data_IF_733407123317
#
_entry.id   IF_733407123317
#
_cell.length_a   1.000
_cell.length_b   1.000
_cell.length_c   1.000
_cell.angle_alpha   90.00
_cell.angle_beta   90.00
_cell.angle_gamma   90.00
#
_symmetry.space_group_name_H-M   'P 1'
#
loop_
_entity.id
_entity.type
_entity.pdbx_description
1 polymer ?
#
# COMPACT_ATOMS: atom_id res chain seq x y z
N UNK A 1 43.75 -32.96 41.52
CA UNK A 1 43.62 -31.74 41.76
C UNK A 1 43.81 -30.88 40.14
N UNK A 2 42.86 -30.36 39.79
CA UNK A 2 42.05 -29.80 40.21
C UNK A 2 41.47 -28.59 39.15
N UNK A 3 40.48 -28.57 38.63
CA UNK A 3 39.28 -28.02 37.91
C UNK A 3 39.74 -26.80 37.47
N UNK A 4 39.71 -26.97 35.76
CA UNK A 4 39.20 -25.58 34.91
C UNK A 4 38.87 -26.47 33.78
N UNK A 5 38.25 -27.00 33.74
CA UNK A 5 36.87 -27.42 32.99
C UNK A 5 35.85 -26.45 32.82
N UNK A 6 35.95 -25.97 31.59
CA UNK A 6 34.61 -25.17 30.85
C UNK A 6 34.09 -23.57 31.43
N UNK A 7 34.42 -22.61 30.46
CA UNK A 7 33.41 -22.41 30.14
C UNK A 7 33.56 -21.67 28.97
N UNK A 8 33.90 -22.73 27.67
CA UNK A 8 33.78 -21.71 26.51
C UNK A 8 32.33 -22.90 25.71
N UNK A 9 31.25 -22.49 26.48
CA UNK A 9 30.26 -23.15 25.76
C UNK A 9 29.95 -21.60 24.92
N UNK A 10 30.63 -21.16 23.82
CA UNK A 10 30.28 -20.13 22.78
C UNK A 10 29.03 -20.99 22.12
N UNK A 11 27.57 -20.92 22.41
CA UNK A 11 26.79 -20.92 21.24
C UNK A 11 27.34 -20.90 19.80
N UNK A 12 27.80 -22.46 19.25
CA UNK A 12 27.49 -22.38 18.24
C UNK A 12 26.27 -21.52 17.34
N UNK A 13 26.20 -20.32 16.89
CA UNK A 13 25.11 -19.80 16.18
C UNK A 13 24.58 -21.25 14.71
N UNK A 14 23.20 -21.54 15.06
CA UNK A 14 22.87 -22.62 14.46
C UNK A 14 23.05 -21.77 12.64
N UNK A 15 23.87 -22.55 11.67
CA UNK A 15 23.67 -21.94 10.52
C UNK A 15 22.91 -21.24 9.66
N UNK A 16 21.82 -21.86 10.06
CA UNK A 16 20.49 -21.21 9.59
C UNK A 16 20.08 -19.82 10.56
N UNK A 17 19.93 -20.21 11.55
CA UNK A 17 19.87 -18.64 11.87
C UNK A 17 20.79 -17.49 11.96
N UNK A 18 22.56 -17.95 11.80
CA UNK A 18 22.55 -16.70 10.85
C UNK A 18 22.34 -16.28 9.98
N UNK A 19 21.91 -17.33 8.65
CA UNK A 19 20.99 -16.86 7.72
C UNK A 19 20.10 -16.31 7.82
N UNK A 20 19.18 -16.64 8.26
CA UNK A 20 17.99 -15.73 8.68
C UNK A 20 18.33 -14.23 9.39
N UNK A 21 19.18 -14.39 10.47
CA UNK A 21 19.49 -12.62 10.39
C UNK A 21 20.19 -12.16 9.67
N UNK A 22 21.05 -12.49 8.45
CA UNK A 22 21.58 -11.97 7.02
C UNK A 22 20.06 -11.42 6.42
N UNK A 23 19.11 -12.39 6.52
CA UNK A 23 18.36 -11.79 5.37
C UNK A 23 17.53 -10.77 5.70
N UNK A 24 17.22 -10.79 7.33
CA UNK A 24 16.52 -9.87 7.74
C UNK A 24 16.92 -8.44 7.43
N UNK A 25 18.50 -8.84 8.37
CA UNK A 25 19.44 -7.26 8.11
C UNK A 25 19.24 -6.60 6.99
N UNK A 26 19.39 -7.70 5.98
CA UNK A 26 19.24 -7.35 4.62
C UNK A 26 17.84 -6.38 3.91
N UNK A 27 16.74 -7.34 3.93
CA UNK A 27 15.88 -6.78 3.91
C UNK A 27 15.37 -4.81 4.72
N UNK A 28 16.14 -5.04 5.64
CA UNK A 28 15.46 -4.06 6.45
C UNK A 28 16.59 -2.71 5.66
N UNK A 29 17.87 -3.04 5.44
CA UNK A 29 18.81 -2.09 4.27
C UNK A 29 18.47 -1.85 3.13
N UNK A 30 17.61 -2.60 2.04
CA UNK A 30 16.90 -2.07 1.22
C UNK A 30 16.03 -1.46 1.58
N UNK A 31 14.76 -1.99 2.35
CA UNK A 31 13.51 -1.07 2.62
C UNK A 31 14.02 0.47 2.83
N UNK A 32 14.53 0.67 4.08
CA UNK A 32 15.23 1.83 4.38
C UNK A 32 16.27 2.56 3.40
N UNK A 33 16.82 1.76 2.60
CA UNK A 33 17.03 2.88 0.99
C UNK A 33 17.03 3.09 0.44
N UNK A 34 15.28 2.01 -0.25
CA UNK A 34 14.12 2.45 -0.72
C UNK A 34 13.00 3.86 -0.09
N UNK A 35 13.22 3.34 1.05
CA UNK A 35 12.28 4.76 1.72
C UNK A 35 13.49 6.29 1.46
N UNK A 36 14.27 6.29 1.52
CA UNK A 36 15.40 7.49 1.44
C UNK A 36 15.32 7.97 -0.26
N UNK A 37 15.41 6.71 -0.73
CA UNK A 37 15.77 7.73 -2.06
C UNK A 37 14.62 7.72 -3.01
N UNK A 38 13.42 6.99 -2.49
CA UNK A 38 12.17 7.84 -2.68
C UNK A 38 11.60 9.37 -1.97
N UNK A 39 12.60 9.78 -0.84
CA UNK A 39 12.37 10.84 -0.20
C UNK A 39 13.11 12.42 -1.20
N UNK A 40 14.07 11.38 -1.75
CA UNK A 40 15.02 12.18 -2.55
C UNK A 40 14.70 12.30 -4.12
N UNK A 41 13.76 11.71 -4.66
CA UNK A 41 13.03 11.77 -6.02
C UNK A 41 13.59 10.77 -7.05
N UNK A 42 14.61 10.01 -6.35
CA UNK A 42 15.31 8.52 -6.81
C UNK A 42 14.59 7.21 -7.65
N UNK A 43 13.44 7.77 -8.42
CA UNK A 43 11.96 6.59 -8.13
C UNK A 43 13.15 5.42 -8.48
N UNK A 44 14.21 5.68 -9.95
CA UNK A 44 14.55 4.49 -10.32
C UNK A 44 15.32 3.72 -9.03
N UNK A 45 16.17 4.24 -8.09
CA UNK A 45 16.57 3.72 -6.92
C UNK A 45 16.06 3.10 -6.19
N UNK A 46 14.89 3.56 -6.00
CA UNK A 46 13.32 3.44 -4.88
C UNK A 46 13.01 1.92 -5.39
N UNK A 47 12.34 2.08 -6.83
CA UNK A 47 11.84 0.84 -6.99
C UNK A 47 13.02 -0.68 -6.77
N UNK A 48 14.25 -0.15 -7.34
CA UNK A 48 15.16 -1.48 -7.47
C UNK A 48 15.43 -1.66 -5.53
N UNK A 49 15.64 -1.09 -4.98
CA UNK A 49 15.58 -1.23 -3.45
C UNK A 49 14.12 -2.22 -3.19
N UNK A 50 13.07 -1.31 -3.02
CA UNK A 50 12.36 -2.22 -2.60
C UNK A 50 11.54 -3.73 -3.13
N UNK A 51 12.24 -3.76 -4.26
CA UNK A 51 12.07 -5.06 -5.35
C UNK A 51 13.53 -5.50 -4.50
N UNK A 52 14.01 -5.30 -4.06
CA UNK A 52 15.22 -6.34 -3.47
C UNK A 52 14.55 -6.59 -2.22
N UNK A 53 14.03 -5.96 -1.69
CA UNK A 53 13.44 -5.84 0.08
C UNK A 53 12.73 -6.87 -0.35
N UNK A 54 11.86 -6.62 -0.75
CA UNK A 54 10.26 -7.62 -1.46
C UNK A 54 11.02 -9.21 -1.63
N UNK A 55 11.73 -9.33 -2.59
CA UNK A 55 12.28 -10.96 -3.24
C UNK A 55 12.94 -11.61 -1.77
N UNK A 56 13.68 -10.74 -0.73
CA UNK A 56 14.04 -11.55 0.33
C UNK A 56 12.87 -11.25 1.30
N UNK A 57 11.83 -10.70 1.73
CA UNK A 57 10.43 -10.80 2.12
C UNK A 57 9.59 -10.03 2.00
N UNK A 58 8.31 -10.83 2.18
CA UNK A 58 7.19 -10.23 1.71
C UNK A 58 6.94 -9.28 2.73
N UNK A 59 6.47 -7.77 2.38
CA UNK A 59 6.33 -7.50 3.68
C UNK A 59 5.21 -5.89 2.89
N UNK A 60 3.91 -5.88 3.66
CA UNK A 60 2.72 -4.99 3.25
C UNK A 60 3.26 -3.56 3.27
N UNK A 61 3.77 -3.08 4.13
CA UNK A 61 4.50 -1.51 4.04
C UNK A 61 5.20 -1.81 2.84
N UNK A 62 6.60 -2.75 2.76
CA UNK A 62 7.36 -1.95 1.67
C UNK A 62 6.40 -2.34 0.15
N UNK A 63 5.27 -3.25 0.02
CA UNK A 63 4.64 -3.00 -0.89
C UNK A 63 4.02 -1.81 -1.36
N UNK A 64 3.63 -1.20 -0.50
CA UNK A 64 2.22 0.12 -0.06
C UNK A 64 3.48 1.28 -1.21
N UNK A 65 4.94 1.62 -0.34
CA UNK A 65 5.89 2.16 -0.64
C UNK A 65 5.87 2.46 -2.68
N UNK A 66 6.85 0.91 -2.74
CA UNK A 66 6.47 0.48 -4.09
C UNK A 66 5.49 0.80 -4.69
N UNK A 67 4.15 0.81 -4.37
CA UNK A 67 2.91 1.03 -5.50
C UNK A 67 3.08 2.88 -5.59
N UNK A 68 3.12 2.96 -4.49
CA UNK A 68 3.24 4.80 -4.43
C UNK A 68 4.55 5.42 -5.26
N UNK A 69 5.89 4.66 -5.31
CA UNK A 69 6.59 5.32 -6.62
C UNK A 69 6.24 5.07 -8.31
N UNK A 70 5.78 3.85 -7.79
CA UNK A 70 5.17 3.81 -9.87
C UNK A 70 3.82 4.75 -9.89
N UNK A 71 3.09 4.75 -9.03
CA UNK A 71 1.83 5.75 -9.34
C UNK A 71 3.13 7.41 -9.62
N UNK A 72 3.63 7.49 -8.49
CA UNK A 72 4.68 8.95 -8.86
C UNK A 72 5.48 8.96 -10.32
N UNK A 73 5.95 7.63 -10.71
CA UNK A 73 6.57 6.93 -11.75
C UNK A 73 6.02 7.27 -13.07
N UNK A 74 4.45 7.41 -13.10
CA UNK A 74 3.42 7.56 -14.00
C UNK A 74 3.42 5.83 -14.67
N UNK A 75 4.07 4.73 -13.68
CA UNK A 75 3.50 3.52 -14.17
C UNK A 75 2.56 2.40 -13.56
N UNK A 76 0.84 3.27 -13.90
CA UNK A 76 0.00 2.51 -13.76
C UNK A 76 -0.17 0.87 -13.60
N UNK A 77 0.27 0.43 -14.49
CA UNK A 77 0.60 -1.15 -14.74
C UNK A 77 0.96 -1.83 -13.72
N UNK A 78 2.21 -1.35 -13.08
CA UNK A 78 2.76 -2.22 -12.07
C UNK A 78 2.37 -1.80 -10.75
N UNK A 79 1.88 -0.80 -10.62
CA UNK A 79 1.26 -0.12 -8.88
C UNK A 79 -0.20 -0.74 -8.81
N UNK A 80 -0.78 -0.95 -10.30
CA UNK A 80 -2.40 -1.98 -10.35
C UNK A 80 -1.98 -3.24 -9.89
N UNK A 81 -0.87 -4.06 -10.29
CA UNK A 81 -0.58 -5.45 -9.97
C UNK A 81 -0.49 -5.69 -8.66
N UNK A 82 0.82 -4.62 -7.95
CA UNK A 82 1.01 -4.74 -6.53
C UNK A 82 -0.17 -4.28 -5.21
N UNK A 83 -1.05 -3.32 -5.85
CA UNK A 83 -2.21 -3.16 -5.14
C UNK A 83 -3.01 -4.28 -5.33
N UNK A 84 -3.21 -5.04 -6.27
CA UNK A 84 -4.48 -6.22 -6.37
C UNK A 84 -3.97 -7.38 -5.52
N UNK A 85 -2.54 -7.53 -5.36
CA UNK A 85 -1.96 -8.21 -4.44
C UNK A 85 -2.03 -7.74 -3.01
N UNK A 86 -1.65 -6.46 -2.89
CA UNK A 86 -2.24 -6.41 -1.43
C UNK A 86 -3.41 -6.32 -1.00
N UNK A 87 -4.43 -6.23 -1.91
CA UNK A 87 -5.78 -6.90 -1.76
C UNK A 87 -6.08 -7.93 -1.17
N UNK A 88 -5.42 -8.73 -1.91
CA UNK A 88 -5.30 -10.40 -1.11
C UNK A 88 -4.98 -10.61 -0.19
N UNK A 89 -4.04 -10.03 0.42
CA UNK A 89 -2.92 -10.12 1.58
C UNK A 89 -3.76 -8.96 2.85
N UNK A 90 -4.33 -8.27 2.85
CA UNK A 90 -5.21 -7.70 3.28
C UNK A 90 -6.49 -6.74 2.95
N UNK A 91 -7.65 -7.73 2.99
CA UNK A 91 -8.99 -7.55 2.21
C UNK A 91 -9.58 -6.14 2.76
N UNK A 92 -9.48 -6.14 4.05
CA UNK A 92 -10.12 -4.93 5.07
C UNK A 92 -8.92 -3.97 4.57
N UNK A 93 -8.21 -3.78 4.48
CA UNK A 93 -7.77 -2.84 4.03
C UNK A 93 -8.41 -1.23 3.45
N UNK A 94 -8.74 -0.37 3.85
CA UNK A 94 -9.60 0.60 2.83
C UNK A 94 -8.85 1.56 2.08
N UNK A 95 -7.77 1.72 2.82
CA UNK A 95 -6.42 2.69 1.86
C UNK A 95 -5.75 2.14 0.89
N UNK A 96 -5.96 0.75 0.66
CA UNK A 96 -5.27 -0.04 -0.84
C UNK A 96 -6.62 0.06 -2.00
N UNK A 97 -7.97 -0.21 -1.12
CA UNK A 97 -8.31 -0.08 -2.44
C UNK A 97 -8.95 1.70 -2.71
N UNK A 98 -8.54 2.34 -2.38
CA UNK A 98 -9.31 3.60 -2.58
C UNK A 98 -7.37 4.01 -3.94
N UNK A 99 -6.51 3.57 -3.32
CA UNK A 99 -5.43 3.54 -4.24
C UNK A 99 -5.26 2.96 -5.20
N UNK A 100 -6.32 1.64 -5.02
CA UNK A 100 -6.13 0.81 -6.37
C UNK A 100 -7.35 1.62 -7.40
N UNK A 101 -8.43 2.24 -6.58
CA UNK A 101 -9.58 3.36 -7.18
C UNK A 101 -8.72 4.13 -8.01
N UNK A 102 -7.75 4.93 -7.40
CA UNK A 102 -6.83 5.81 -8.04
C UNK A 102 -6.25 5.64 -9.66
N UNK A 103 -5.48 4.13 -9.08
CA UNK A 103 -4.63 3.73 -9.92
C UNK A 103 -5.36 3.23 -11.51
N UNK A 104 -6.61 2.63 -11.25
CA UNK A 104 -8.03 2.20 -12.36
C UNK A 104 -8.12 3.45 -12.92
N UNK A 105 -8.35 4.94 -12.28
CA UNK A 105 -8.62 5.98 -12.97
C UNK A 105 -7.57 6.53 -13.63
N UNK A 106 -6.31 6.27 -13.49
CA UNK A 106 -5.21 6.31 -14.20
C UNK A 106 -5.22 5.72 -15.58
N UNK A 107 -5.26 4.85 -15.55
CA UNK A 107 -5.86 4.06 -16.59
C UNK A 107 -7.13 3.97 -17.46
N UNK A 108 -8.00 4.84 -17.33
CA UNK A 108 -9.17 5.28 -17.87
C UNK A 108 -10.46 4.21 -17.45
N UNK A 109 -9.67 3.22 -16.73
CA UNK A 109 -10.68 2.18 -15.87
C UNK A 109 -11.76 2.21 -15.16
N UNK A 110 -12.71 2.67 -15.50
CA UNK A 110 -13.96 2.99 -14.82
C UNK A 110 -14.79 2.06 -14.18
N UNK A 111 -14.78 0.84 -14.94
CA UNK A 111 -15.28 -0.47 -14.16
C UNK A 111 -14.53 -0.46 -12.94
N UNK A 112 -13.48 -1.13 -13.16
CA UNK A 112 -12.37 -1.61 -11.98
C UNK A 112 -12.26 -0.63 -10.88
N UNK A 113 -12.45 1.16 -11.18
CA UNK A 113 -12.37 2.02 -10.22
C UNK A 113 -13.72 1.51 -9.34
N UNK A 114 -14.72 1.62 -10.23
CA UNK A 114 -16.20 1.37 -9.22
C UNK A 114 -16.08 0.33 -8.47
N UNK A 115 -15.35 -0.85 -9.11
CA UNK A 115 -15.33 -2.29 -8.28
C UNK A 115 -14.36 -1.83 -6.86
N UNK A 116 -13.62 -1.16 -6.99
CA UNK A 116 -12.30 -0.55 -5.95
C UNK A 116 -13.07 0.10 -4.89
N UNK A 117 -13.75 1.55 -5.50
CA UNK A 117 -14.98 2.44 -4.31
C UNK A 117 -15.15 1.12 -3.67
N UNK A 118 -16.45 0.90 -4.37
CA UNK A 118 -17.55 -0.19 -3.37
C UNK A 118 -16.69 -0.81 -2.30
N UNK A 119 -15.87 -1.76 -2.60
CA UNK A 119 -15.00 -2.30 -1.45
C UNK A 119 -14.62 -1.45 -0.55
N UNK A 120 -14.05 -0.49 -1.06
CA UNK A 120 -13.59 0.52 0.26
C UNK A 120 -14.62 0.89 0.99
N UNK A 121 -16.35 1.51 0.52
CA UNK A 121 -17.37 1.19 1.02
C UNK A 121 -17.68 0.41 2.05
N UNK A 122 -17.51 -0.88 1.61
CA UNK A 122 -18.21 -1.99 2.13
C UNK A 122 -17.29 -2.26 3.48
N UNK A 123 -16.02 -1.98 3.39
CA UNK A 123 -15.01 -2.11 4.50
C UNK A 123 -15.38 -0.83 5.35
N UNK A 124 -15.80 0.53 5.42
CA UNK A 124 -16.15 1.66 5.53
C UNK A 124 -16.97 2.86 4.73
N UNK A 125 -18.33 2.35 5.21
CA UNK A 125 -19.33 2.83 4.99
C UNK A 125 -19.57 4.71 4.74
N UNK A 126 -19.08 5.27 5.86
CA UNK A 126 -18.58 6.22 5.39
C UNK A 126 -17.58 7.26 5.55
N UNK A 127 -16.87 6.55 4.52
CA UNK A 127 -15.72 6.64 4.03
C UNK A 127 -15.69 8.12 2.72
N UNK A 128 -15.81 9.24 2.84
CA UNK A 128 -16.13 10.57 2.07
C UNK A 128 -15.56 10.39 0.49
N UNK A 129 -14.46 10.06 0.53
CA UNK A 129 -12.73 9.48 0.00
C UNK A 129 -13.91 8.67 -1.41
N UNK A 130 -14.02 7.28 -0.69
CA UNK A 130 -14.73 6.34 -1.42
C UNK A 130 -15.86 6.52 -2.25
N UNK A 131 -16.99 7.15 -1.58
CA UNK A 131 -18.08 7.70 -2.52
C UNK A 131 -17.56 8.91 -3.23
N UNK A 132 -16.49 9.55 -3.61
CA UNK A 132 -16.49 10.35 -4.38
C UNK A 132 -15.66 9.92 -5.38
N UNK A 133 -14.47 9.00 -4.91
CA UNK A 133 -13.85 7.91 -5.80
C UNK A 133 -15.49 7.12 -7.16
N UNK A 134 -16.09 6.35 -6.06
CA UNK A 134 -17.63 5.83 -7.08
C UNK A 134 -17.94 7.12 -7.52
N UNK A 135 -18.50 8.07 -7.49
CA UNK A 135 -18.66 9.31 -8.43
C UNK A 135 -18.23 9.15 -9.39
N UNK A 136 -17.21 9.87 -9.25
CA UNK A 136 -15.89 10.00 -10.52
C UNK A 136 -15.82 8.90 -11.61
N UNK A 137 -16.08 7.43 -10.92
CA UNK A 137 -15.98 6.67 -12.25
C UNK A 137 -17.35 6.35 -12.68
N UNK A 138 -18.89 6.89 -11.84
CA UNK A 138 -20.10 6.73 -12.54
C UNK A 138 -20.12 7.82 -13.88
N UNK A 139 -19.72 9.18 -13.71
CA UNK A 139 -18.82 9.99 -14.70
C UNK A 139 -18.18 9.79 -15.67
N UNK A 140 -16.99 8.93 -15.21
CA UNK A 140 -16.46 8.04 -16.18
C UNK A 140 -17.15 7.28 -17.40
N UNK A 141 -18.34 6.41 -16.75
CA UNK A 141 -19.30 5.54 -17.04
C UNK A 141 -20.24 6.23 -17.78
N UNK A 142 -20.48 7.54 -17.78
CA UNK A 142 -21.73 8.58 -18.53
C UNK A 142 -22.96 8.07 -17.24
N UNK A 143 -22.99 7.47 -16.61
CA UNK A 143 -23.91 7.35 -15.57
C UNK A 143 -24.11 8.49 -14.54
N UNK A 144 -24.85 9.88 -15.09
CA UNK A 144 -24.54 11.06 -14.48
C UNK A 144 -25.89 11.16 -13.17
N UNK A 145 -26.54 10.44 -13.19
CA UNK A 145 -27.57 9.96 -12.60
C UNK A 145 -26.67 9.83 -10.76
N UNK A 146 -26.13 8.76 -10.79
CA UNK A 146 -25.57 8.08 -10.54
C UNK A 146 -24.19 9.01 -9.37
N UNK A 147 -23.22 9.22 -10.57
CA UNK A 147 -22.32 10.31 -9.92
C UNK A 147 -22.89 11.28 -9.47
N UNK A 148 -23.81 11.86 -9.78
CA UNK A 148 -24.77 13.36 -8.71
C UNK A 148 -25.31 12.57 -7.16
N UNK A 149 -25.94 10.97 -7.02
CA UNK A 149 -26.22 10.96 -5.73
C UNK A 149 -24.53 10.52 -5.05
N UNK A 150 -23.96 9.55 -5.99
CA UNK A 150 -22.44 9.72 -4.90
C UNK A 150 -21.19 11.04 -4.59
N UNK A 151 -21.44 11.77 -5.39
CA UNK A 151 -21.09 12.64 -4.80
C UNK A 151 -21.21 13.92 -3.94
N UNK A 152 -22.88 13.69 -3.79
CA UNK A 152 -23.78 14.71 -2.59
C UNK A 152 -23.74 13.51 -1.63
N UNK A 153 -23.30 12.70 -1.38
CA UNK A 153 -22.90 11.41 -0.32
C UNK A 153 -21.34 12.04 -0.23
N UNK A 154 -20.22 12.02 -0.45
CA UNK A 154 -19.53 12.33 -0.33
C UNK A 154 -19.32 13.59 0.24
N UNK A 155 -20.14 14.79 -0.31
CA UNK A 155 -20.31 16.34 0.22
C UNK A 155 -20.96 16.29 1.33
N UNK A 156 -21.89 15.07 2.06
CA UNK A 156 -22.55 14.84 3.42
C UNK A 156 -21.47 15.06 4.71
N UNK A 157 -20.99 13.78 4.01
CA UNK A 157 -19.95 12.91 4.98
C UNK A 157 -18.77 13.79 4.87
N UNK A 158 -18.01 14.79 4.06
CA UNK A 158 -17.26 15.47 4.96
C UNK A 158 -17.41 17.03 4.98
N UNK A 159 -18.76 17.37 4.94
CA UNK A 159 -19.27 18.59 5.88
C UNK A 159 -19.79 18.03 7.49
N UNK A 160 -20.00 16.99 8.03
CA UNK A 160 -20.36 16.59 8.64
C UNK A 160 -18.56 15.89 9.51
N UNK A 161 -17.79 16.03 8.97
CA UNK A 161 -16.50 15.73 9.45
C UNK A 161 -15.97 17.12 9.86
N UNK A 162 -16.71 18.42 8.61
CA UNK A 162 -15.82 19.76 9.16
C UNK A 162 -16.32 20.41 10.08
N UNK A 163 -18.21 20.24 10.53
CA UNK A 163 -18.91 20.47 11.45
C UNK A 163 -18.73 20.37 12.92
N UNK A 164 -17.59 18.32 12.86
CA UNK A 164 -17.76 17.97 14.39
C UNK A 164 -16.06 18.70 14.61
N UNK A 165 -15.69 18.82 13.58
CA UNK A 165 -14.18 20.19 14.05
C UNK A 165 -14.31 21.66 14.76
N UNK A 166 -15.66 21.79 14.59
CA UNK A 166 -15.87 23.45 15.23
C UNK A 166 -16.94 23.50 16.26
N UNK A 167 -17.07 22.21 16.83
CA UNK A 167 -17.59 21.92 18.46
C UNK A 167 -16.54 21.49 19.06
#
# INVERSE_FOLDING_TARGET
>A
MGFFKSFFSGKANNPEEEKQKNKQKNFEIFKYDGMRAQRMGRADYAIKCFTEALALQEDFETMGYLAQVYIQSNEPDEARKLLEKMTQIEPEHTSTFLTLANVCYMQEDYAAMAEAAQKAIAIEEGNAMAHYLLGKADNGQNDGIMCIAHLTKAIVLKDDFTEARLL
#
